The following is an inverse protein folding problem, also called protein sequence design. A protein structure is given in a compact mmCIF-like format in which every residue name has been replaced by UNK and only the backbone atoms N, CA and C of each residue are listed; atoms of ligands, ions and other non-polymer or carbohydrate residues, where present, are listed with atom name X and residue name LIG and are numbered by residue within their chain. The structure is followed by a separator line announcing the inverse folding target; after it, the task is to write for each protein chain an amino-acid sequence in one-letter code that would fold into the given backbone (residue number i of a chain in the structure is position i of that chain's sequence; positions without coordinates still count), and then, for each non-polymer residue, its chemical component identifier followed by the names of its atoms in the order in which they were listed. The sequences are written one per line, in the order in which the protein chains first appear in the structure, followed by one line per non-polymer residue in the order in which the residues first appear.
data_IF_857300230961
#
_entry.id   IF_857300230961
#
_cell.length_a   1.000
_cell.length_b   1.000
_cell.length_c   1.000
_cell.angle_alpha   90.00
_cell.angle_beta   90.00
_cell.angle_gamma   90.00
#
_symmetry.space_group_name_H-M   'P 1'
#
loop_
_entity.id
_entity.type
_entity.pdbx_description
1 polymer ?
#
# COMPACT_ATOMS: atom_id res chain seq x y z
N UNK A 1 9.98 18.55 6.67
CA UNK A 1 11.45 17.82 5.68
C UNK A 1 12.09 18.56 5.44
N UNK A 2 13.72 18.36 5.97
CA UNK A 2 15.14 19.25 5.28
C UNK A 2 15.37 19.44 3.89
N UNK A 3 15.40 20.87 3.58
CA UNK A 3 15.48 21.21 1.95
C UNK A 3 16.11 20.13 1.24
N UNK A 4 17.17 19.99 2.11
CA UNK A 4 18.27 19.05 1.24
C UNK A 4 18.31 17.43 0.88
N UNK A 5 16.71 17.00 1.65
CA UNK A 5 16.79 15.67 1.47
C UNK A 5 16.12 15.79 0.14
N UNK A 6 15.90 16.49 -0.61
CA UNK A 6 15.22 16.60 -1.66
C UNK A 6 15.44 16.84 -3.09
N UNK A 7 15.80 16.31 -4.10
CA UNK A 7 16.87 15.85 -5.16
C UNK A 7 16.03 17.45 -5.79
N UNK A 8 15.13 17.23 -5.99
CA UNK A 8 14.00 18.25 -7.00
C UNK A 8 12.97 19.28 -6.15
N UNK A 9 13.68 20.82 -6.51
CA UNK A 9 12.69 21.93 -5.66
C UNK A 9 12.09 22.63 -6.77
N UNK A 10 11.81 22.20 -7.77
CA UNK A 10 10.65 22.85 -8.72
C UNK A 10 9.23 22.75 -8.17
N UNK A 11 8.99 21.37 -7.81
CA UNK A 11 7.19 21.28 -7.23
C UNK A 11 7.35 22.35 -6.13
N UNK A 12 8.15 22.72 -4.91
CA UNK A 12 7.92 24.07 -4.56
C UNK A 12 7.91 25.31 -4.76
N UNK A 13 8.61 25.74 -5.56
CA UNK A 13 8.68 26.62 -6.55
C UNK A 13 7.03 26.91 -7.46
N UNK A 14 6.77 25.88 -8.05
CA UNK A 14 5.40 25.63 -9.29
C UNK A 14 4.15 26.02 -8.03
N UNK A 15 4.15 25.28 -6.83
CA UNK A 15 2.97 24.72 -6.39
C UNK A 15 3.02 25.23 -4.70
N UNK A 16 3.69 26.17 -4.69
CA UNK A 16 3.79 27.25 -2.88
C UNK A 16 1.84 27.91 -2.94
N UNK A 17 1.69 27.99 -3.99
CA UNK A 17 0.04 28.82 -4.08
C UNK A 17 -0.84 27.95 -3.44
N UNK A 18 -0.77 26.81 -3.53
CA UNK A 18 -1.77 25.90 -3.49
C UNK A 18 -2.03 24.79 -2.20
N UNK A 19 -0.80 25.76 -0.83
CA UNK A 19 -0.75 24.82 0.44
C UNK A 19 -0.25 23.29 -0.04
N UNK A 20 0.55 23.10 -0.98
CA UNK A 20 1.08 21.79 -0.79
C UNK A 20 2.32 21.66 0.05
N UNK A 21 3.21 22.54 -0.47
CA UNK A 21 4.51 22.40 0.28
C UNK A 21 5.00 24.55 0.78
N UNK A 22 5.35 25.08 1.49
CA UNK A 22 6.13 25.93 1.62
C UNK A 22 7.62 25.55 2.38
N UNK A 23 8.52 26.73 1.84
CA UNK A 23 9.76 26.85 2.43
C UNK A 23 9.51 27.66 3.83
N UNK A 24 10.28 27.45 4.38
CA UNK A 24 10.64 27.99 6.20
C UNK A 24 11.73 27.82 6.67
N UNK A 25 12.25 28.87 6.75
CA UNK A 25 14.32 28.44 6.59
C UNK A 25 14.58 27.05 5.86
N UNK A 26 15.46 26.34 6.21
CA UNK A 26 15.80 25.25 5.86
C UNK A 26 14.93 23.99 5.91
N UNK A 27 13.51 24.06 6.21
CA UNK A 27 12.86 23.28 6.37
C UNK A 27 11.31 23.14 4.77
N UNK A 28 11.04 22.36 4.44
CA UNK A 28 9.62 22.15 3.88
C UNK A 28 8.82 21.60 4.67
N UNK A 29 7.74 22.54 4.77
CA UNK A 29 6.41 22.42 6.05
C UNK A 29 5.13 22.40 4.66
N UNK A 30 4.44 21.11 5.03
CA UNK A 30 3.11 20.35 4.27
C UNK A 30 1.96 21.46 4.93
N UNK A 31 1.10 22.13 5.00
CA UNK A 31 -0.09 22.41 5.53
C UNK A 31 -0.82 22.15 5.32
N UNK A 32 -0.78 20.69 4.32
CA UNK A 32 -2.02 19.63 4.09
C UNK A 32 -3.01 19.89 3.09
N UNK A 33 -2.44 20.92 2.28
CA UNK A 33 -3.23 21.66 0.79
C UNK A 33 -3.20 20.51 -0.28
N UNK A 34 -4.29 21.10 -1.33
CA UNK A 34 -4.19 20.03 -2.12
C UNK A 34 -5.21 20.89 -3.63
N UNK A 35 -4.89 20.69 -4.67
CA UNK A 35 -5.11 20.90 -5.82
C UNK A 35 -6.89 21.35 -5.35
N UNK A 36 -7.49 20.10 -5.61
CA UNK A 36 -8.64 19.77 -4.94
C UNK A 36 -9.12 20.46 -3.16
N UNK A 37 -8.23 20.58 -2.78
CA UNK A 37 -8.32 21.17 -1.10
C UNK A 37 -7.15 22.36 -0.82
N UNK A 38 -7.44 23.41 -1.41
CA UNK A 38 -6.41 24.43 -1.09
C UNK A 38 -6.37 25.02 0.30
N UNK A 39 -7.67 24.35 1.01
CA UNK A 39 -7.49 24.92 2.63
C UNK A 39 -7.25 23.91 3.73
N UNK A 40 -6.91 22.79 2.90
CA UNK A 40 -6.34 21.65 3.80
C UNK A 40 -7.24 20.30 3.60
N UNK A 41 -6.78 19.18 3.99
CA UNK A 41 -7.29 17.72 3.64
C UNK A 41 -8.43 17.10 4.69
N UNK A 42 -8.41 18.10 6.27
CA UNK A 42 -9.25 18.18 6.78
C UNK A 42 -10.68 18.33 6.32
N UNK A 43 -11.05 19.42 5.78
CA UNK A 43 -12.44 19.80 5.48
C UNK A 43 -13.02 18.88 4.32
N UNK A 44 -11.91 18.54 3.46
CA UNK A 44 -12.15 17.59 2.51
C UNK A 44 -12.66 16.36 3.09
N UNK A 45 -11.64 16.03 4.17
CA UNK A 45 -12.27 14.58 4.46
C UNK A 45 -13.69 14.22 5.19
N UNK A 46 -14.12 15.24 5.94
CA UNK A 46 -15.42 15.47 6.46
C UNK A 46 -16.55 16.06 5.43
N UNK A 47 -16.49 16.69 4.31
CA UNK A 47 -17.06 16.87 3.48
C UNK A 47 -17.41 15.68 2.67
N UNK A 48 -16.64 14.67 2.37
CA UNK A 48 -16.70 13.37 1.63
C UNK A 48 -17.97 12.57 3.02
N UNK A 49 -17.65 12.79 4.03
CA UNK A 49 -18.19 11.93 5.30
C UNK A 49 -19.74 12.54 5.12
N UNK A 50 -19.87 13.63 5.29
CA UNK A 50 -21.06 13.61 5.45
C UNK A 50 -21.68 14.14 4.32
N UNK A 51 -21.31 13.76 2.66
CA UNK A 51 -21.97 13.78 2.06
C UNK A 51 -22.09 12.42 1.58
N UNK A 52 -21.59 11.29 2.24
CA UNK A 52 -22.10 9.62 2.25
C UNK A 52 -21.16 9.36 3.95
N UNK A 53 -22.57 9.42 4.50
CA UNK A 53 -22.29 8.87 5.90
C UNK A 53 -22.18 7.35 6.19
N UNK A 54 -22.29 6.34 4.80
CA UNK A 54 -21.76 5.03 5.12
C UNK A 54 -20.09 5.44 4.91
N UNK A 55 -19.51 5.70 4.70
CA UNK A 55 -18.07 5.70 4.10
C UNK A 55 -17.86 5.51 5.72
N UNK A 56 -18.27 6.37 6.71
CA UNK A 56 -17.61 6.08 8.01
C UNK A 56 -16.35 5.66 8.33
N UNK A 57 -15.50 6.91 7.88
CA UNK A 57 -13.58 6.52 7.76
C UNK A 57 -13.08 5.72 9.31
N UNK A 58 -13.09 5.14 9.63
CA UNK A 58 -11.75 4.14 10.59
C UNK A 58 -12.95 3.15 11.08
N UNK A 59 -14.19 3.11 10.81
CA UNK A 59 -15.03 1.79 11.26
C UNK A 59 -15.21 1.18 9.85
N UNK A 60 -16.22 1.85 9.41
CA UNK A 60 -16.52 0.46 7.64
C UNK A 60 -15.12 0.56 6.74
N UNK A 61 -14.96 1.94 6.42
CA UNK A 61 -13.54 2.02 5.26
C UNK A 61 -12.10 2.48 6.22
N UNK A 62 -11.42 1.41 6.61
CA UNK A 62 -10.48 1.19 6.93
C UNK A 62 -9.29 0.89 6.22
N UNK A 63 -9.11 0.60 4.94
CA UNK A 63 -7.98 0.36 3.94
C UNK A 63 -8.61 1.20 2.53
N UNK A 64 -7.75 2.03 2.40
CA UNK A 64 -7.90 3.04 1.08
C UNK A 64 -6.76 2.88 -0.07
N UNK A 65 -7.16 2.91 -1.11
CA UNK A 65 -6.50 3.37 -2.77
C UNK A 65 -6.66 4.85 -2.82
N UNK A 66 -5.41 5.31 -2.52
CA UNK A 66 -5.41 6.94 -3.35
C UNK A 66 -4.76 7.38 -4.32
N UNK A 67 -5.72 6.94 -5.32
CA UNK A 67 -4.58 7.02 -7.07
C UNK A 67 -3.85 8.42 -6.91
N UNK A 68 -3.04 8.92 -7.66
CA UNK A 68 -2.50 9.87 -7.85
C UNK A 68 -2.31 11.17 -7.17
N UNK A 69 -1.91 11.00 -5.70
CA UNK A 69 -1.97 11.16 -4.36
C UNK A 69 -1.22 12.41 -4.42
N UNK A 70 -0.66 12.74 -5.46
CA UNK A 70 0.37 14.16 -5.19
C UNK A 70 1.71 13.56 -3.80
N UNK A 71 1.62 14.88 -2.98
CA UNK A 71 2.23 14.25 -1.91
C UNK A 71 1.49 13.51 -0.48
N UNK A 72 0.56 13.43 -0.91
CA UNK A 72 -0.13 12.37 -0.37
C UNK A 72 -1.22 13.13 0.72
N UNK A 73 -1.25 13.94 0.83
CA UNK A 73 -2.30 14.93 2.29
C UNK A 73 -3.27 14.17 2.45
N UNK A 74 -3.82 13.49 1.38
CA UNK A 74 -5.35 13.06 2.01
C UNK A 74 -5.18 11.86 2.76
N UNK A 75 -4.19 10.71 2.10
CA UNK A 75 -3.77 9.63 3.12
C UNK A 75 -2.96 9.99 4.31
N UNK A 76 -2.19 11.31 4.22
CA UNK A 76 -1.90 11.28 5.51
C UNK A 76 -2.83 12.27 6.83
N UNK A 77 -3.45 12.91 6.43
CA UNK A 77 -4.39 12.92 7.06
C UNK A 77 -5.74 12.06 7.74
N UNK A 78 -6.01 11.36 6.81
CA UNK A 78 -6.88 9.98 7.00
C UNK A 78 -5.82 9.15 9.01
N UNK A 79 -4.95 9.05 8.33
CA UNK A 79 -4.21 8.63 9.76
C UNK A 79 -5.46 8.80 10.86
N UNK A 80 -5.18 10.09 11.12
CA UNK A 80 -6.23 10.48 12.38
C UNK A 80 -7.54 10.28 12.71
N UNK A 81 -8.08 9.60 11.33
CA UNK A 81 -9.53 8.99 11.42
C UNK A 81 -9.05 7.31 11.47
N UNK A 82 -8.17 6.86 11.72
CA UNK A 82 -7.76 5.93 12.25
C UNK A 82 -8.16 4.66 10.48
N UNK A 83 -7.55 5.40 9.43
CA UNK A 83 -7.57 5.05 8.13
C UNK A 83 -6.22 4.87 7.88
N UNK A 84 -5.95 3.55 7.21
CA UNK A 84 -4.60 2.94 6.09
C UNK A 84 -4.84 3.50 4.91
N UNK A 85 -4.21 4.55 4.10
CA UNK A 85 -4.27 5.02 2.89
C UNK A 85 -2.70 4.24 1.77
N UNK A 86 -2.76 3.35 1.21
CA UNK A 86 -2.11 2.96 0.73
C UNK A 86 -1.96 3.96 -1.04
N UNK A 87 -1.31 4.92 -1.01
CA UNK A 87 -1.28 6.04 -1.67
C UNK A 87 -0.01 5.72 -2.97
N UNK A 88 -0.37 6.06 -4.29
CA UNK A 88 0.83 5.72 -5.52
C UNK A 88 0.54 7.01 -6.86
N UNK A 89 1.65 7.31 -6.95
CA UNK A 89 1.95 8.26 -8.42
C UNK A 89 2.62 7.57 -8.89
N UNK A 90 2.80 7.98 -10.16
CA UNK A 90 3.92 7.64 -11.17
C UNK A 90 5.20 8.57 -10.89
N UNK A 91 6.44 8.04 -11.54
CA UNK A 91 7.66 9.28 -11.81
C UNK A 91 7.29 10.09 -12.76
N UNK A 92 6.50 10.79 -12.68
CA UNK A 92 6.47 12.16 -13.66
C UNK A 92 7.29 13.29 -13.52
N UNK A 93 7.33 13.83 -14.33
CA UNK A 93 8.31 15.11 -14.48
C UNK A 93 8.03 15.80 -13.13
N UNK A 94 7.83 15.82 -11.98
CA UNK A 94 7.64 16.16 -10.83
C UNK A 94 8.35 15.48 -10.02
N UNK A 95 9.57 14.11 -9.97
CA UNK A 95 10.04 13.24 -9.86
C UNK A 95 9.58 13.15 -8.47
N UNK A 96 9.32 13.68 -7.35
CA UNK A 96 9.66 13.72 -5.80
C UNK A 96 8.27 13.99 -4.84
N UNK A 97 7.20 13.79 -5.94
CA UNK A 97 5.78 13.63 -5.14
C UNK A 97 5.34 12.54 -3.89
N UNK A 98 5.85 11.43 -4.14
CA UNK A 98 5.88 10.04 -3.68
C UNK A 98 6.92 10.19 -2.40
N UNK A 99 7.90 11.13 -2.66
CA UNK A 99 9.25 11.07 -1.86
C UNK A 99 8.88 11.89 -1.11
N UNK A 100 7.82 12.84 -0.79
CA UNK A 100 7.40 13.69 0.05
C UNK A 100 6.54 13.02 0.63
N UNK A 101 5.47 11.87 0.75
CA UNK A 101 5.02 11.27 1.47
C UNK A 101 5.66 10.37 2.18
N UNK A 102 6.94 9.94 1.93
CA UNK A 102 7.55 8.68 2.33
C UNK A 102 8.62 9.37 3.36
N UNK A 103 9.09 10.69 3.14
CA UNK A 103 9.93 11.61 3.94
C UNK A 103 8.77 11.97 5.15
N UNK A 104 7.92 12.08 4.95
CA UNK A 104 6.65 12.63 5.96
C UNK A 104 6.05 11.02 6.74
N UNK A 105 6.45 10.38 6.34
CA UNK A 105 6.03 8.80 7.37
C UNK A 105 4.61 8.54 6.48
N UNK A 106 4.14 8.83 5.05
CA UNK A 106 2.93 8.70 4.85
C UNK A 106 3.08 6.99 3.49
N UNK A 107 2.01 6.04 3.85
CA UNK A 107 2.15 5.40 2.88
C UNK A 107 1.78 5.47 1.41
N UNK A 108 3.09 5.33 0.73
CA UNK A 108 3.40 5.54 -0.65
C UNK A 108 4.01 4.45 -1.35
N UNK A 109 3.94 4.47 -2.25
CA UNK A 109 4.98 3.46 -3.65
C UNK A 109 4.73 4.27 -5.09
N UNK A 110 5.73 3.86 -5.84
CA UNK A 110 6.02 4.34 -6.99
C UNK A 110 5.35 3.05 -7.61
N UNK A 111 4.15 4.07 -8.39
CA UNK A 111 3.63 2.95 -9.31
C UNK A 111 2.97 3.21 -10.57
N UNK A 112 2.99 2.83 -11.14
CA UNK A 112 1.91 3.20 -12.86
C UNK A 112 0.93 2.75 -13.18
N UNK A 113 -0.26 3.10 -13.60
CA UNK A 113 -1.42 2.10 -13.89
C UNK A 113 -1.06 2.00 -15.26
N UNK A 114 -1.23 0.82 -15.97
CA UNK A 114 -0.70 1.04 -17.66
C UNK A 114 -0.80 -0.32 -18.50
N UNK A 115 0.31 -1.22 -18.20
CA UNK A 115 0.21 -2.45 -18.61
C UNK A 115 -0.07 -3.55 -18.04
N UNK A 116 0.28 -3.74 -16.76
CA UNK A 116 0.04 -4.75 -15.86
C UNK A 116 -0.99 -4.28 -14.23
N UNK A 117 -1.18 -5.08 -13.88
CA UNK A 117 -2.28 -5.29 -12.65
C UNK A 117 -1.28 -4.55 -11.60
N UNK A 118 -1.85 -3.71 -11.17
CA UNK A 118 -1.55 -3.10 -10.00
C UNK A 118 -1.25 -4.38 -8.65
N UNK A 119 -0.05 -4.36 -7.68
CA UNK A 119 0.28 -5.91 -7.00
C UNK A 119 -0.15 -5.78 -5.54
N UNK A 120 -1.59 -5.76 -5.87
CA UNK A 120 -2.25 -5.69 -4.82
C UNK A 120 -3.59 -7.10 -5.33
N UNK A 121 -4.00 -8.10 -4.16
CA UNK A 121 -5.14 -8.67 -4.56
C UNK A 121 -6.24 -8.15 -4.87
N UNK A 122 -7.71 -8.83 -5.87
CA UNK A 122 -8.59 -8.53 -5.76
C UNK A 122 -9.59 -8.30 -4.35
N UNK A 123 -10.50 -7.59 -4.23
CA UNK A 123 -11.21 -7.26 -3.29
C UNK A 123 -11.06 -6.89 -2.27
N UNK A 124 -9.57 -6.07 -2.12
CA UNK A 124 -8.98 -5.60 -0.87
C UNK A 124 -9.04 -4.22 -0.27
N UNK A 125 -9.87 -3.46 -0.97
CA UNK A 125 -9.93 -2.35 -0.30
C UNK A 125 -11.31 -1.85 0.07
N UNK A 126 -11.63 -0.76 0.80
CA UNK A 126 -12.81 -0.64 1.36
C UNK A 126 -13.13 0.35 0.15
N UNK A 127 -12.57 1.52 -0.01
CA UNK A 127 -12.97 2.53 -0.84
C UNK A 127 -11.55 2.83 -2.16
N UNK A 128 -11.76 3.47 -2.83
CA UNK A 128 -10.68 4.35 -4.03
C UNK A 128 -10.90 5.88 -4.19
N UNK A 129 -10.43 6.55 -4.03
CA UNK A 129 -10.00 7.72 -4.10
C UNK A 129 -9.02 8.41 -5.41
N UNK A 130 -9.55 9.41 -6.20
CA UNK A 130 -8.71 10.17 -7.27
C UNK A 130 -9.38 11.62 -6.58
N UNK A 131 -8.08 12.43 -6.98
CA UNK A 131 -8.35 13.93 -6.67
C UNK A 131 -7.88 14.30 -8.03
N UNK A 132 -8.16 15.13 -8.52
CA UNK A 132 -7.52 15.40 -9.89
C UNK A 132 -6.57 14.47 -10.59
N UNK A 133 -6.86 13.59 -10.25
CA UNK A 133 -5.39 12.38 -10.66
C UNK A 133 -5.15 11.98 -11.87
N UNK A 134 -5.78 12.67 -13.16
CA UNK A 134 -5.45 12.64 -14.26
C UNK A 134 -5.34 11.06 -15.15
N UNK A 135 -5.66 10.98 -14.54
CA UNK A 135 -6.21 9.10 -14.87
C UNK A 135 -7.35 9.39 -15.85
N UNK A 136 -7.08 8.84 -17.36
CA UNK A 136 -8.10 8.64 -18.44
C UNK A 136 -8.72 7.25 -18.30
N UNK A 137 -9.61 7.55 -16.98
CA UNK A 137 -10.29 6.59 -16.83
C UNK A 137 -11.37 5.92 -17.95
N UNK A 138 -11.88 6.53 -18.32
CA UNK A 138 -13.01 5.64 -20.01
C UNK A 138 -12.67 5.29 -21.22
N UNK A 139 -10.96 5.92 -21.57
CA UNK A 139 -10.61 5.23 -22.70
C UNK A 139 -10.06 3.72 -22.66
N UNK A 140 -9.79 2.89 -23.71
CA UNK A 140 -9.21 2.15 -24.16
C UNK A 140 -9.78 0.57 -23.74
N UNK A 141 -11.37 0.72 -23.71
CA UNK A 141 -12.51 0.02 -23.37
C UNK A 141 -12.76 0.41 -21.70
N UNK A 142 -11.68 0.81 -20.84
CA UNK A 142 -12.56 1.17 -19.19
C UNK A 142 -10.99 0.20 -18.38
N UNK A 143 -9.77 -0.22 -19.28
CA UNK A 143 -9.19 -1.00 -18.28
C UNK A 143 -8.66 -0.65 -17.35
N UNK A 144 -7.82 0.87 -17.06
CA UNK A 144 -7.73 1.41 -15.80
C UNK A 144 -8.75 1.69 -14.85
N UNK A 145 -10.21 2.06 -14.75
CA UNK A 145 -11.56 1.96 -14.13
C UNK A 145 -11.97 0.14 -13.65
N UNK A 146 -11.22 -0.79 -14.75
CA UNK A 146 -11.95 -1.80 -14.55
C UNK A 146 -10.54 -2.64 -13.42
N UNK A 147 -9.40 -2.20 -13.62
CA UNK A 147 -8.71 -2.65 -12.22
C UNK A 147 -9.08 -2.33 -11.33
N UNK A 148 -9.71 -0.56 -10.87
CA UNK A 148 -10.13 -0.51 -9.45
C UNK A 148 -11.38 -1.30 -9.71
N UNK A 149 -11.77 -1.44 -10.25
CA UNK A 149 -13.02 -2.78 -10.19
C UNK A 149 -13.08 -3.96 -9.45
N UNK A 150 -11.59 -4.36 -9.99
CA UNK A 150 -10.98 -5.59 -9.25
C UNK A 150 -10.51 -5.75 -7.90
N UNK A 151 -9.81 -4.76 -7.41
CA UNK A 151 -9.02 -4.62 -6.05
C UNK A 151 -10.64 -3.80 -4.87
N UNK A 152 -11.25 -2.93 -5.49
CA UNK A 152 -12.25 -2.48 -4.84
C UNK A 152 -13.47 -3.93 -4.37
N UNK A 153 -13.88 -3.57 -3.22
CA UNK A 153 -14.84 -4.49 -2.36
C UNK A 153 -16.06 -4.44 -2.65
N UNK A 154 -17.01 -5.73 -2.91
CA UNK A 154 -18.45 -5.53 -3.47
C UNK A 154 -18.99 -4.50 -2.32
N UNK A 155 -19.61 -3.33 -2.91
CA UNK A 155 -19.75 -2.33 -1.97
C UNK A 155 -19.60 -1.50 -1.27
N UNK A 156 -18.07 -1.63 -1.87
CA UNK A 156 -17.01 -0.31 -1.81
C UNK A 156 -17.28 0.85 -2.10
N UNK A 157 -16.95 2.35 -2.30
CA UNK A 157 -16.84 3.90 -2.64
C UNK A 157 -15.07 3.78 -3.42
N UNK A 158 -16.23 4.60 -4.80
CA UNK A 158 -15.27 5.36 -5.55
C UNK A 158 -15.32 6.52 -5.30
N UNK A 159 -14.19 7.32 -4.96
CA UNK A 159 -14.35 8.83 -4.63
C UNK A 159 -13.39 9.67 -5.27
N UNK A 160 -14.65 10.22 -6.63
CA UNK A 160 -13.80 10.70 -7.76
C UNK A 160 -13.99 12.26 -7.68
N UNK A 161 -13.16 13.21 -7.74
CA UNK A 161 -12.69 14.71 -7.50
C UNK A 161 -11.99 14.95 -9.18
N UNK A 162 -12.52 15.35 -9.84
CA UNK A 162 -12.30 15.85 -11.41
C UNK A 162 -13.17 16.51 -11.82
N UNK A 163 -12.46 17.89 -12.58
CA UNK A 163 -13.13 19.16 -13.24
C UNK A 163 -14.23 18.81 -14.26
N UNK A 164 -14.54 17.32 -14.87
CA UNK A 164 -15.65 16.68 -15.51
C UNK A 164 -16.66 16.60 -14.34
N UNK A 165 -16.60 16.44 -13.38
CA UNK A 165 -17.61 16.79 -12.23
C UNK A 165 -18.39 17.93 -12.00
N UNK A 166 -17.48 19.12 -12.07
CA UNK A 166 -17.70 20.26 -11.37
C UNK A 166 -17.55 21.54 -12.53
N UNK A 167 -17.06 21.35 -13.28
CA UNK A 167 -16.55 22.27 -15.00
C UNK A 167 -18.08 21.69 -15.90
N UNK A 168 -17.81 23.14 -16.91
CA UNK A 168 -18.77 22.53 -18.10
C UNK A 168 -17.89 22.78 -19.20
N UNK A 169 -16.66 22.67 -18.89
CA UNK A 169 -16.31 23.01 -20.93
C UNK A 169 -16.62 22.11 -21.55
N UNK A 170 -16.44 21.93 -22.57
CA UNK A 170 -16.86 20.60 -23.82
C UNK A 170 -16.25 19.52 -23.36
N UNK A 171 -14.76 19.74 -23.47
CA UNK A 171 -14.15 18.39 -22.88
C UNK A 171 -14.48 18.00 -21.50
N UNK A 172 -14.72 18.17 -20.43
CA UNK A 172 -15.05 18.03 -19.13
C UNK A 172 -16.67 17.46 -19.52
N UNK A 173 -17.29 18.00 -20.22
CA UNK A 173 -18.13 17.34 -20.99
C UNK A 173 -18.47 16.22 -21.17
N UNK A 174 -17.64 15.93 -22.11
CA UNK A 174 -17.47 14.88 -22.99
C UNK A 174 -16.83 13.73 -22.14
N UNK A 175 -15.78 13.91 -21.00
CA UNK A 175 -15.33 12.92 -20.27
C UNK A 175 -16.40 12.43 -19.30
N UNK A 176 -16.88 13.68 -18.37
CA UNK A 176 -18.03 13.19 -17.48
C UNK A 176 -19.52 11.93 -18.29
N UNK A 177 -20.24 12.18 -19.96
CA UNK A 177 -20.64 11.34 -20.51
C UNK A 177 -20.13 10.04 -20.48
N UNK A 178 -19.13 9.57 -21.02
CA UNK A 178 -18.08 8.47 -21.08
C UNK A 178 -18.04 8.07 -19.70
N UNK A 179 -17.40 8.63 -18.88
CA UNK A 179 -17.12 8.58 -17.50
C UNK A 179 -18.49 7.26 -16.98
N UNK A 180 -19.26 8.25 -16.95
CA UNK A 180 -21.03 7.79 -16.71
C UNK A 180 -21.66 6.79 -17.28
N UNK A 181 -21.46 6.44 -18.82
CA UNK A 181 -22.00 5.58 -19.62
C UNK A 181 -20.92 4.12 -19.18
N UNK A 182 -19.37 4.38 -19.01
CA UNK A 182 -18.92 3.15 -18.58
C UNK A 182 -19.45 2.71 -17.20
N UNK A 183 -19.54 3.44 -15.85
CA UNK A 183 -19.65 3.56 -14.78
C UNK A 183 -21.17 2.22 -14.46
N UNK A 184 -22.03 3.21 -15.29
CA UNK A 184 -23.40 2.41 -15.55
C UNK A 184 -23.23 1.10 -16.29
N UNK A 185 -22.71 1.01 -17.06
CA UNK A 185 -22.10 -0.46 -17.77
C UNK A 185 -21.34 -1.48 -16.64
N UNK A 186 -20.30 -0.71 -16.13
CA UNK A 186 -20.17 -1.04 -15.10
C UNK A 186 -20.92 -2.04 -13.86
N UNK A 187 -22.21 -0.96 -13.99
CA UNK A 187 -23.14 -1.56 -13.05
C UNK A 187 -23.30 -1.22 -11.59
N UNK A 188 -21.97 0.07 -11.04
CA UNK A 188 -21.70 1.06 -10.26
C UNK A 188 -22.94 2.08 -10.17
N UNK A 189 -23.37 2.09 -8.87
CA UNK A 189 -24.38 2.78 -8.54
C UNK A 189 -23.64 4.28 -8.05
N UNK A 190 -24.44 5.08 -8.64
CA UNK A 190 -23.66 6.61 -8.32
C UNK A 190 -24.91 7.29 -7.13
N UNK A 191 -24.27 7.25 -6.00
CA UNK A 191 -24.55 7.50 -4.44
C UNK A 191 -24.52 8.82 -4.60
N UNK A 192 -23.68 9.38 -4.50
CA UNK A 192 -23.88 11.35 -4.29
C UNK A 192 -22.88 11.82 -5.48
N UNK A 193 -23.56 13.34 -5.98
CA UNK A 193 -22.75 14.32 -6.47
C UNK A 193 -22.92 15.30 -5.34
N UNK A 194 -22.00 16.03 -4.96
CA UNK A 194 -21.88 16.99 -3.82
C UNK A 194 -20.75 17.89 -4.04
N UNK A 195 -20.93 19.44 -4.06
CA UNK A 195 -20.07 20.36 -4.23
C UNK A 195 -19.58 20.67 -3.06
N UNK A 196 -18.27 20.94 -2.63
CA UNK A 196 -17.50 21.85 -1.64
C UNK A 196 -17.44 23.41 -1.82
N UNK A 197 -18.55 23.98 -1.55
CA UNK A 197 -18.58 25.51 -1.67
C UNK A 197 -17.40 26.42 -1.54
N UNK A 198 -16.63 25.75 -0.40
CA UNK A 198 -15.24 25.93 0.11
C UNK A 198 -13.88 25.72 -0.49
N UNK A 199 -13.94 24.67 -1.15
CA UNK A 199 -12.49 24.63 -2.07
C UNK A 199 -12.68 25.25 -3.50
N UNK A 200 -14.41 25.41 -3.66
CA UNK A 200 -14.70 25.18 -5.36
C UNK A 200 -14.65 24.11 -5.82
N UNK A 201 -14.77 23.06 -5.53
CA UNK A 201 -14.83 21.62 -5.99
C UNK A 201 -15.79 20.53 -6.22
N UNK A 202 -15.76 19.93 -6.72
CA UNK A 202 -17.23 18.85 -6.54
C UNK A 202 -16.62 17.38 -6.70
N UNK A 203 -17.22 16.47 -6.08
CA UNK A 203 -16.93 15.29 -5.83
C UNK A 203 -18.49 14.38 -6.38
N UNK A 204 -18.23 13.03 -7.11
CA UNK A 204 -18.52 11.73 -7.83
C UNK A 204 -18.60 10.33 -6.95
N UNK A 205 -19.36 10.38 -5.66
CA UNK A 205 -19.31 9.11 -5.02
C UNK A 205 -20.00 7.96 -5.79
N UNK A 206 -19.33 6.84 -6.14
CA UNK A 206 -20.27 5.77 -6.75
C UNK A 206 -19.69 4.61 -5.88
N UNK A 207 -20.84 3.64 -5.61
CA UNK A 207 -20.62 2.35 -4.88
C UNK A 207 -21.04 1.02 -5.95
N UNK A 208 -19.69 0.12 -5.77
CA UNK A 208 -19.62 -1.12 -6.85
C UNK A 208 -20.59 -2.19 -5.95
N UNK A 209 -21.51 -2.76 -7.05
CA UNK A 209 -22.23 -3.91 -6.26
C UNK A 209 -22.00 -5.06 -5.62
N UNK A 210 -23.33 -5.15 -4.97
CA UNK A 210 -23.19 -6.57 -3.93
C UNK A 210 -23.56 -7.67 -4.68
N UNK A 211 -23.95 -7.37 -5.38
CA UNK A 211 -24.47 -9.41 -6.40
C UNK A 211 -24.13 -9.13 -7.72
N UNK A 212 -24.40 -10.20 -8.35
CA UNK A 212 -24.62 -10.01 -9.95
C UNK A 212 -25.92 -9.75 -10.34
N UNK A 213 -26.79 -9.07 -9.92
CA UNK A 213 -27.80 -9.69 -10.38
C UNK A 213 -27.88 -8.49 -11.63
N UNK A 214 -27.13 -7.63 -11.40
CA UNK A 214 -26.99 -6.49 -12.42
C UNK A 214 -26.08 -6.91 -13.47
N UNK A 215 -24.94 -7.78 -13.56
CA UNK A 215 -24.50 -8.13 -14.48
C UNK A 215 -24.96 -9.12 -15.10
N UNK A 216 -26.23 -9.70 -14.86
CA UNK A 216 -26.83 -10.96 -15.56
C UNK A 216 -28.07 -10.26 -16.54
N UNK A 217 -28.27 -8.93 -16.04
CA UNK A 217 -29.34 -8.17 -16.88
C UNK A 217 -29.04 -7.66 -17.40
N UNK A 218 -27.47 -7.42 -18.18
CA UNK A 218 -27.06 -6.79 -18.80
C UNK A 218 -27.09 -6.77 -20.51
N UNK A 219 -28.26 -5.77 -21.32
CA UNK A 219 -28.25 -6.36 -22.45
C UNK A 219 -27.25 -6.71 -23.27
N UNK A 220 -25.90 -5.42 -23.17
CA UNK A 220 -24.71 -5.86 -23.66
C UNK A 220 -23.67 -6.39 -22.20
N UNK A 221 -22.58 -7.18 -22.84
CA UNK A 221 -21.26 -8.02 -22.34
C UNK A 221 -20.66 -6.84 -22.86
N UNK A 222 -20.61 -5.66 -22.07
CA UNK A 222 -19.31 -4.44 -22.26
C UNK A 222 -19.29 -3.44 -21.14
N UNK A 223 -18.31 -3.77 -20.02
CA UNK A 223 -17.33 -4.60 -20.56
C UNK A 223 -18.02 -6.18 -20.26
N UNK A 224 -16.96 -7.17 -20.75
CA UNK A 224 -17.04 -8.22 -20.41
C UNK A 224 -17.12 -8.73 -19.36
N UNK A 225 -17.45 -9.96 -18.34
CA UNK A 225 -16.93 -10.86 -17.44
C UNK A 225 -15.94 -11.57 -17.75
N UNK A 226 -14.91 -11.45 -16.97
CA UNK A 226 -13.85 -12.40 -16.87
C UNK A 226 -14.07 -13.61 -16.76
N UNK A 227 -13.24 -14.41 -17.88
CA UNK A 227 -12.82 -15.81 -17.67
C UNK A 227 -13.21 -16.55 -16.51
N UNK A 228 -13.58 -17.63 -15.54
CA UNK A 228 -12.92 -18.02 -14.23
C UNK A 228 -11.79 -18.53 -14.35
N UNK A 229 -11.00 -18.97 -15.23
CA UNK A 229 -10.16 -19.08 -15.47
C UNK A 229 -8.67 -18.29 -14.64
N UNK A 230 -9.35 -16.27 -14.89
CA UNK A 230 -8.63 -15.17 -14.81
C UNK A 230 -8.65 -15.32 -13.10
N UNK A 231 -7.97 -15.42 -12.44
CA UNK A 231 -7.62 -15.51 -10.85
C UNK A 231 -7.51 -13.61 -10.95
N UNK A 232 -8.31 -13.20 -9.81
CA UNK A 232 -8.57 -11.87 -9.49
C UNK A 232 -7.41 -11.56 -8.42
N UNK A 233 -6.55 -12.42 -7.99
CA UNK A 233 -5.63 -12.07 -6.88
C UNK A 233 -4.86 -12.64 -7.85
N UNK A 234 -4.08 -13.10 -9.07
CA UNK A 234 -2.95 -12.91 -9.51
C UNK A 234 -3.01 -11.50 -9.86
N UNK A 235 -1.52 -11.05 -9.63
CA UNK A 235 -1.36 -9.50 -10.29
C UNK A 235 0.33 -9.27 -10.19
N UNK A 236 1.43 -9.95 -10.18
CA UNK A 236 2.66 -9.65 -10.42
C UNK A 236 3.38 -9.93 -12.26
N UNK A 237 3.28 -8.96 -12.73
CA UNK A 237 3.21 -9.34 -13.66
C UNK A 237 1.99 -10.03 -14.55
N UNK A 238 0.98 -9.49 -13.96
CA UNK A 238 -0.30 -9.96 -14.85
C UNK A 238 -0.59 -8.93 -15.72
N UNK A 239 -0.85 -8.97 -17.16
CA UNK A 239 -0.96 -8.26 -18.07
C UNK A 239 -2.88 -7.16 -17.28
N UNK A 240 -2.76 -6.07 -17.09
CA UNK A 240 -4.62 -5.44 -17.32
C UNK A 240 -5.22 -6.37 -18.47
N UNK A 241 -6.57 -6.78 -17.55
CA UNK A 241 -7.30 -7.24 -18.44
C UNK A 241 -8.84 -5.88 -18.27
N UNK A 242 -9.71 -6.45 -19.69
CA UNK A 242 -10.84 -5.49 -20.26
C UNK A 242 -12.06 -6.14 -20.09
N UNK A 243 -11.77 -6.76 -18.43
CA UNK A 243 -13.51 -7.03 -18.24
C UNK A 243 -13.79 -7.31 -16.63
N UNK A 244 -14.77 -7.88 -15.85
CA UNK A 244 -14.71 -7.46 -14.87
C UNK A 244 -15.46 -8.88 -14.22
N UNK A 245 -14.77 -8.99 -12.99
CA UNK A 245 -14.76 -10.07 -12.17
C UNK A 245 -16.14 -10.07 -11.46
N UNK A 246 -16.59 -11.14 -11.39
CA UNK A 246 -18.46 -11.68 -10.35
C UNK A 246 -17.76 -11.53 -8.94
N UNK A 247 -18.83 -10.83 -8.42
CA UNK A 247 -18.99 -10.46 -6.97
C UNK A 247 -19.14 -12.14 -6.14
N UNK A 248 -18.32 -12.13 -5.25
CA UNK A 248 -18.50 -14.07 -4.70
C UNK A 248 -19.47 -14.12 -3.83
N UNK A 249 -20.84 -15.13 -3.72
CA UNK A 249 -21.96 -14.93 -3.67
C UNK A 249 -22.15 -16.19 -2.60
N UNK A 250 -21.01 -17.27 -2.90
CA UNK A 250 -21.03 -18.69 -1.68
C UNK A 250 -20.62 -17.84 -0.16
N UNK A 251 -21.46 -18.46 0.45
CA UNK A 251 -21.14 -17.98 1.80
C UNK A 251 -19.38 -17.89 2.71
N UNK A 252 -18.86 -19.11 2.22
CA UNK A 252 -17.35 -19.34 2.92
C UNK A 252 -16.33 -18.74 1.51
N UNK A 253 -17.34 -18.26 0.56
CA UNK A 253 -16.11 -17.99 -0.64
C UNK A 253 -15.15 -16.41 0.10
N UNK A 254 -13.81 -16.03 -0.27
CA UNK A 254 -13.83 -14.60 0.10
C UNK A 254 -14.25 -13.02 -0.75
N UNK A 255 -14.37 -12.46 -0.05
CA UNK A 255 -15.12 -11.64 -0.50
C UNK A 255 -16.48 -11.51 -0.44
N UNK A 256 -17.75 -12.39 -0.38
CA UNK A 256 -18.94 -12.41 -0.20
C UNK A 256 -19.15 -11.54 1.53
N UNK A 257 -18.82 -11.75 2.48
CA UNK A 257 -18.87 -10.88 3.38
C UNK A 257 -17.99 -9.57 3.32
N UNK A 258 -18.30 -8.74 3.60
CA UNK A 258 -17.57 -8.01 4.64
C UNK A 258 -16.84 -8.10 5.97
N UNK A 259 -15.54 -7.70 6.34
CA UNK A 259 -14.95 -7.66 7.20
C UNK A 259 -15.46 -7.37 8.75
N UNK A 260 -15.31 -7.37 9.89
CA UNK A 260 -15.84 -6.73 10.77
C UNK A 260 -15.48 -5.51 11.24
N UNK A 261 -16.27 -4.11 11.65
CA UNK A 261 -15.01 -3.27 11.74
C UNK A 261 -14.08 -2.67 12.31
N UNK A 262 -13.37 -1.99 12.00
CA UNK A 262 -12.07 -1.37 12.63
C UNK A 262 -12.86 -1.13 14.43
N UNK A 263 -11.79 -1.77 15.37
CA UNK A 263 -10.17 -2.32 15.00
C UNK A 263 -10.87 -3.67 15.18
N UNK A 264 -12.02 -4.08 15.07
CA UNK A 264 -12.43 -5.78 15.96
C UNK A 264 -11.71 -6.70 14.72
N UNK A 265 -11.67 -6.35 12.98
CA UNK A 265 -11.37 -7.11 12.55
C UNK A 265 -9.55 -7.83 12.57
N UNK A 266 -9.02 -6.73 13.74
CA UNK A 266 -7.29 -7.03 13.08
C UNK A 266 -7.03 -8.28 14.02
N UNK A 267 -7.71 -8.98 14.98
CA UNK A 267 -7.69 -10.34 15.43
C UNK A 267 -8.52 -11.02 14.90
N UNK A 268 -9.82 -10.89 14.46
CA UNK A 268 -10.56 -11.49 14.00
C UNK A 268 -10.22 -12.61 12.52
N UNK A 269 -10.29 -13.90 12.70
CA UNK A 269 -10.33 -14.96 11.71
C UNK A 269 -11.00 -14.69 10.80
N UNK A 270 -10.27 -14.40 9.72
CA UNK A 270 -11.82 -14.22 8.15
C UNK A 270 -12.14 -15.47 8.08
N UNK A 271 -13.70 -15.34 8.13
CA UNK A 271 -15.00 -16.50 8.14
C UNK A 271 -14.73 -17.45 6.97
N UNK A 272 -13.97 -17.37 5.89
CA UNK A 272 -13.11 -18.22 4.82
C UNK A 272 -11.85 -18.93 5.22
N UNK A 273 -11.25 -18.74 5.76
CA UNK A 273 -10.34 -19.63 6.57
C UNK A 273 -10.85 -20.89 7.38
N UNK A 274 -10.74 -22.05 6.08
CA UNK A 274 -11.57 -23.24 6.84
C UNK A 274 -11.00 -24.39 7.34
N UNK A 275 -10.91 -24.90 8.61
CA UNK A 275 -10.54 -25.73 9.13
C UNK A 275 -9.80 -26.82 8.27
N UNK A 276 -10.55 -27.17 7.47
CA UNK A 276 -9.84 -28.16 6.59
C UNK A 276 -8.78 -27.49 5.70
N UNK A 277 -8.21 -26.33 5.58
CA UNK A 277 -7.19 -25.73 5.02
C UNK A 277 -5.94 -26.04 5.68
N UNK A 278 -4.69 -26.54 5.46
CA UNK A 278 -3.74 -26.23 6.17
C UNK A 278 -3.00 -25.18 5.75
N UNK A 279 -2.42 -23.95 7.46
CA UNK A 279 -2.19 -22.78 7.11
C UNK A 279 -0.60 -22.95 6.76
N UNK A 280 0.01 -21.88 6.90
CA UNK A 280 1.40 -21.82 6.18
C UNK A 280 2.26 -22.48 7.07
N UNK A 281 2.05 -22.58 8.22
CA UNK A 281 2.86 -23.08 9.41
C UNK A 281 2.91 -24.44 9.57
N UNK A 282 1.42 -25.71 8.46
CA UNK A 282 1.35 -26.56 8.86
C UNK A 282 -0.15 -26.91 9.79
N UNK A 283 -0.63 -25.92 10.91
CA UNK A 283 -1.69 -26.47 11.36
C UNK A 283 -3.14 -25.86 10.68
N UNK A 284 -4.15 -26.37 11.24
CA UNK A 284 -5.54 -25.80 10.59
C UNK A 284 -5.36 -24.29 10.18
N UNK A 285 -6.00 -23.33 9.24
CA UNK A 285 -5.77 -22.39 8.86
C UNK A 285 -5.70 -21.41 10.20
N UNK A 286 -7.30 -21.72 10.48
CA UNK A 286 -7.76 -20.34 11.64
C UNK A 286 -6.46 -20.72 13.29
N UNK A 287 -6.51 -21.66 12.81
CA UNK A 287 -5.30 -21.71 14.44
C UNK A 287 -3.87 -21.48 14.14
N UNK A 288 -3.92 -21.22 12.60
CA UNK A 288 -2.32 -21.17 12.21
C UNK A 288 -2.38 -19.61 11.98
N UNK A 289 -3.13 -18.75 11.81
CA UNK A 289 -3.48 -17.29 11.79
C UNK A 289 -3.70 -16.33 13.37
N UNK A 290 -3.45 -17.53 14.24
CA UNK A 290 -4.19 -17.13 15.78
C UNK A 290 -2.88 -17.33 16.30
N UNK A 291 -1.82 -18.35 16.31
CA UNK A 291 -0.91 -18.80 16.47
C UNK A 291 0.27 -17.61 15.93
N UNK A 292 -0.02 -17.44 14.79
CA UNK A 292 1.10 -16.59 13.86
C UNK A 292 0.73 -15.00 15.09
N UNK A 293 0.02 -14.18 15.16
CA UNK A 293 -0.95 -13.27 16.11
C UNK A 293 -0.30 -12.98 17.08
N UNK A 294 -0.24 -14.48 17.96
CA UNK A 294 0.11 -14.41 19.18
C UNK A 294 2.15 -14.67 19.55
N UNK A 295 2.46 -15.39 18.46
CA UNK A 295 3.89 -15.76 18.34
C UNK A 295 4.63 -13.90 18.26
N UNK A 296 3.79 -13.17 17.60
CA UNK A 296 4.65 -11.96 16.94
C UNK A 296 4.01 -10.63 17.93
N UNK A 297 2.75 -10.66 18.76
CA UNK A 297 2.61 -10.21 20.24
C UNK A 297 3.91 -10.31 20.90
N UNK A 298 4.02 -11.87 20.80
CA UNK A 298 4.73 -11.81 22.49
C UNK A 298 6.48 -11.29 22.01
N UNK A 299 6.66 -11.82 20.52
CA UNK A 299 8.36 -10.97 20.14
C UNK A 299 8.55 -9.90 19.77
N UNK A 300 7.16 -9.10 19.62
CA UNK A 300 7.28 -7.15 19.97
C UNK A 300 7.32 -7.06 20.90
N UNK A 301 6.38 -7.27 21.75
CA UNK A 301 6.55 -6.57 22.76
C UNK A 301 7.68 -7.23 24.23
N UNK A 302 8.21 -8.46 24.09
CA UNK A 302 9.10 -8.43 25.16
C UNK A 302 10.59 -8.83 24.47
N UNK A 303 10.79 -8.69 23.01
CA UNK A 303 12.32 -8.46 22.74
C UNK A 303 12.20 -7.46 21.65
N UNK A 304 11.44 -7.02 20.69
CA UNK A 304 11.79 -5.83 20.33
C UNK A 304 11.54 -4.32 20.61
N UNK A 305 10.43 -4.31 21.72
CA UNK A 305 10.07 -3.09 22.07
C UNK A 305 11.38 -2.17 22.81
N UNK A 306 11.20 -3.42 24.03
CA UNK A 306 12.40 -2.95 24.77
C UNK A 306 14.22 -3.63 25.02
N UNK A 307 14.25 -4.83 24.24
CA UNK A 307 15.91 -5.57 24.31
C UNK A 307 16.21 -4.53 23.23
N UNK A 308 15.75 -4.59 21.86
CA UNK A 308 16.82 -3.93 20.97
C UNK A 308 17.49 -2.26 20.60
N UNK A 309 17.31 -1.60 22.01
CA UNK A 309 17.99 -0.17 21.62
C UNK A 309 16.99 0.28 21.05
N UNK A 310 15.87 0.42 20.35
CA UNK A 310 15.44 0.91 18.87
C UNK A 310 14.67 2.01 19.74
N UNK A 311 14.68 3.76 19.56
CA UNK A 311 14.07 4.38 19.40
C UNK A 311 12.98 4.90 18.71
N UNK A 312 11.78 3.70 19.51
CA UNK A 312 10.96 3.48 18.27
C UNK A 312 9.88 4.81 18.54
N UNK A 313 10.21 6.13 18.86
CA UNK A 313 9.50 7.41 18.47
C UNK A 313 10.81 8.29 17.37
N UNK A 314 11.40 7.67 16.61
CA UNK A 314 12.14 8.11 15.94
C UNK A 314 11.67 7.36 14.16
N UNK A 315 10.83 6.38 14.18
CA UNK A 315 10.51 5.05 13.61
C UNK A 315 8.94 5.63 12.97
N UNK A 316 9.09 5.82 11.80
CA UNK A 316 7.59 5.94 11.26
C UNK A 316 7.03 4.74 9.87
N UNK A 317 8.40 4.80 9.37
CA UNK A 317 8.08 3.83 8.01
C UNK A 317 9.18 2.25 8.09
N UNK A 318 7.99 1.65 8.38
CA UNK A 318 8.47 0.22 8.29
C UNK A 318 8.02 -0.70 7.55
N UNK A 319 8.96 -1.63 7.24
CA UNK A 319 8.27 -2.80 5.91
C UNK A 319 8.46 -3.92 6.54
N UNK A 320 7.51 -4.99 6.88
CA UNK A 320 8.05 -6.64 6.76
C UNK A 320 8.22 -7.21 5.55
N UNK A 321 9.68 -7.28 5.25
CA UNK A 321 10.10 -7.73 3.83
C UNK A 321 9.53 -9.25 3.93
N UNK A 322 9.37 -10.09 4.24
CA UNK A 322 8.36 -11.40 4.25
C UNK A 322 7.47 -11.53 5.53
N UNK A 323 6.39 -10.81 4.91
CA UNK A 323 5.21 -11.19 5.65
C UNK A 323 3.80 -12.54 5.96
N UNK A 324 3.46 -12.80 6.32
CA UNK A 324 3.01 -14.30 6.27
C UNK A 324 1.29 -13.97 6.52
N UNK A 325 0.57 -13.71 7.56
CA UNK A 325 -0.48 -13.20 8.57
C UNK A 325 -0.11 -11.94 8.99
N UNK A 326 0.61 -10.94 8.62
CA UNK A 326 0.29 -9.73 8.95
C UNK A 326 0.58 -9.79 10.67
N UNK A 327 0.84 -10.83 11.12
CA UNK A 327 1.20 -10.72 12.68
C UNK A 327 2.19 -9.63 13.28
N UNK A 328 3.03 -9.53 12.51
CA UNK A 328 4.43 -8.75 12.78
C UNK A 328 3.63 -7.43 13.22
N UNK A 329 2.90 -6.87 11.31
CA UNK A 329 2.39 -5.50 12.10
C UNK A 329 1.16 -5.12 12.71
N UNK A 330 0.29 -6.31 13.06
CA UNK A 330 -0.80 -6.42 13.95
C UNK A 330 -0.52 -6.22 15.64
N UNK A 331 0.85 -6.88 15.66
CA UNK A 331 1.89 -6.41 17.17
C UNK A 331 2.33 -5.29 17.42
N UNK A 332 2.43 -4.38 16.14
CA UNK A 332 2.47 -2.75 16.10
C UNK A 332 2.01 -1.97 16.24
N UNK A 333 0.38 -2.79 16.49
CA UNK A 333 -0.77 -1.71 16.31
C UNK A 333 -1.09 -0.87 17.38
N UNK A 334 -0.35 -0.77 18.55
CA UNK A 334 -0.21 0.40 19.59
C UNK A 334 1.13 1.42 19.50
N UNK A 335 1.76 1.32 18.60
CA UNK A 335 3.18 1.59 18.12
C UNK A 335 2.29 3.22 16.95
N UNK A 336 3.24 4.01 16.57
CA UNK A 336 2.87 5.86 15.90
C UNK A 336 3.18 4.96 14.64
N UNK A 337 3.95 3.55 13.53
CA UNK A 337 3.57 3.48 12.53
C UNK A 337 3.14 2.54 11.54
N UNK A 338 3.50 2.45 10.14
CA UNK A 338 2.83 1.71 9.24
C UNK A 338 3.76 1.18 9.46
N UNK A 339 3.62 -0.50 8.41
CA UNK A 339 3.79 -1.45 8.32
C UNK A 339 3.63 -1.75 6.92
N UNK A 340 5.13 -2.07 5.83
CA UNK A 340 4.77 -2.61 4.47
C UNK A 340 4.63 -3.84 4.68
N UNK A 341 3.58 -4.71 4.48
CA UNK A 341 3.91 -6.22 4.41
C UNK A 341 3.73 -6.69 3.21
N UNK A 342 5.34 -7.21 2.63
CA UNK A 342 5.61 -7.99 1.29
C UNK A 342 5.21 -9.67 1.57
N UNK A 343 4.44 -9.76 0.40
CA UNK A 343 3.90 -11.12 0.71
C UNK A 343 5.05 -11.45 -0.54
N UNK A 344 5.91 -12.46 -0.91
CA UNK A 344 6.91 -13.09 -1.45
C UNK A 344 6.39 -13.69 -2.75
N UNK A 345 6.48 -13.56 -4.32
CA UNK A 345 5.69 -14.22 -5.16
C UNK A 345 5.92 -15.67 -5.55
N UNK A 346 6.44 -16.00 -4.73
CA UNK A 346 7.16 -17.48 -4.31
C UNK A 346 6.54 -18.38 -3.10
N UNK A 347 5.73 -17.09 -2.24
CA UNK A 347 5.22 -17.49 -1.06
C UNK A 347 3.73 -17.96 -0.95
N UNK A 348 3.23 -19.06 0.15
CA UNK A 348 1.66 -18.62 0.17
C UNK A 348 1.36 -17.40 -0.27
N UNK A 349 0.03 -17.35 -0.79
CA UNK A 349 -0.69 -16.03 -1.34
C UNK A 349 -1.63 -15.67 0.24
N UNK A 350 -1.10 -15.25 1.27
CA UNK A 350 -1.71 -14.37 2.10
C UNK A 350 -2.36 -12.97 2.23
N UNK A 351 -1.56 -12.42 1.19
CA UNK A 351 -1.78 -10.92 1.27
C UNK A 351 -3.61 -10.51 1.42
N UNK A 352 -4.57 -11.76 0.32
CA UNK A 352 -5.90 -11.19 1.07
C UNK A 352 -6.08 -11.26 2.60
N UNK A 353 -5.47 -12.34 3.54
CA UNK A 353 -5.34 -11.86 4.72
C UNK A 353 -5.25 -10.84 5.41
N UNK A 354 -4.26 -10.48 4.77
CA UNK A 354 -3.60 -9.17 5.74
C UNK A 354 -4.37 -7.75 4.91
N UNK A 355 -4.89 -8.05 3.68
CA UNK A 355 -6.48 -7.09 3.88
C UNK A 355 -7.26 -7.00 4.94
N UNK A 356 -7.83 -8.53 4.42
CA UNK A 356 -8.97 -8.78 6.03
C UNK A 356 -8.90 -7.99 6.99
N UNK A 357 -7.39 -8.31 7.89
CA UNK A 357 -7.36 -7.80 9.11
C UNK A 357 -7.35 -5.81 8.88
N UNK A 358 -7.60 -5.22 7.52
CA UNK A 358 -7.60 -4.15 7.89
C UNK A 358 -6.14 -3.14 7.84
N UNK A 359 -4.90 -4.09 7.72
CA UNK A 359 -3.88 -4.06 7.13
C UNK A 359 -3.32 -3.54 5.51
N UNK A 360 -2.28 -3.43 5.02
CA UNK A 360 -1.97 -3.27 3.63
C UNK A 360 -1.11 -4.07 3.54
N UNK A 361 -0.43 -4.38 2.46
CA UNK A 361 0.54 -4.52 1.56
C UNK A 361 0.79 -4.87 0.01
N UNK A 362 2.02 -5.47 -0.43
CA UNK A 362 2.07 -5.73 -1.62
C UNK A 362 2.84 -7.35 -2.13
N UNK A 363 2.70 -7.39 -3.30
CA UNK A 363 3.25 -8.88 -4.00
C UNK A 363 4.32 -8.21 -4.55
N UNK A 364 5.40 -8.89 -4.01
CA UNK A 364 6.65 -8.52 -4.79
C UNK A 364 7.59 -9.95 -4.98
N UNK A 365 8.84 -10.04 -6.49
CA UNK A 365 9.76 -10.96 -5.97
C UNK A 365 11.06 -9.95 -5.79
N UNK A 366 11.91 -10.40 -4.37
CA UNK A 366 12.79 -10.13 -4.07
C UNK A 366 14.19 -10.08 -4.91
N UNK A 367 13.85 -10.78 -6.12
CA UNK A 367 15.15 -10.92 -7.07
C UNK A 367 14.98 -9.93 -8.10
N UNK A 368 14.32 -8.66 -7.86
CA UNK A 368 13.53 -7.22 -8.60
C UNK A 368 14.03 -6.11 -7.87
N UNK A 369 14.24 -5.42 -7.85
CA UNK A 369 14.09 -3.94 -7.08
C UNK A 369 12.71 -3.43 -6.50
N UNK A 370 12.88 -3.58 -5.32
CA UNK A 370 11.46 -2.59 -4.96
C UNK A 370 11.24 -1.16 -5.46
N UNK A 371 9.74 -1.16 -6.22
CA UNK A 371 9.41 0.35 -6.33
C UNK A 371 9.21 1.37 -5.42
N UNK A 372 10.54 1.51 -4.87
CA UNK A 372 10.42 2.68 -3.65
C UNK A 372 11.71 3.89 -3.78
N UNK A 373 11.66 5.06 -3.22
CA UNK A 373 12.87 5.78 -3.52
C UNK A 373 13.76 5.15 -2.41
N UNK A 374 15.06 5.46 -3.07
CA UNK A 374 16.25 5.13 -1.75
C UNK A 374 15.99 5.82 -0.12
N UNK A 375 16.08 5.19 0.86
CA UNK A 375 16.20 5.79 2.22
C UNK A 375 14.58 5.98 2.31
N UNK A 376 13.55 5.40 2.09
CA UNK A 376 12.46 5.37 2.11
C UNK A 376 11.79 4.78 3.55
N UNK A 377 12.45 3.81 4.50
CA UNK A 377 12.56 2.87 4.93
C UNK A 377 13.30 3.18 6.63
N UNK A 378 12.39 3.35 7.89
CA UNK A 378 13.36 3.59 9.11
C UNK A 378 13.44 1.77 10.04
N UNK A 379 12.89 1.05 9.60
CA UNK A 379 13.47 0.03 9.62
C UNK A 379 12.94 -1.31 8.72
N UNK A 380 13.88 -2.26 8.90
CA UNK A 380 13.11 -3.61 7.81
C UNK A 380 13.14 -4.90 8.60
N UNK A 381 12.25 -5.56 8.40
CA UNK A 381 12.00 -7.00 9.25
C UNK A 381 12.36 -7.88 8.15
N UNK A 382 12.77 -8.82 9.04
CA UNK A 382 12.87 -10.07 8.16
C UNK A 382 12.87 -11.28 8.26
N UNK A 383 12.04 -12.44 8.55
CA UNK A 383 11.65 -13.25 8.93
C UNK A 383 11.81 -14.66 8.07
N UNK A 384 12.82 -15.05 7.93
CA UNK A 384 13.43 -16.37 7.05
C UNK A 384 13.37 -15.69 6.10
N UNK A 385 13.54 -14.90 5.32
CA UNK A 385 13.68 -14.28 3.98
C UNK A 385 14.99 -14.87 2.99
N UNK A 386 16.52 -14.50 4.15
CA UNK A 386 17.63 -14.47 3.19
C UNK A 386 17.96 -16.51 2.76
N UNK A 387 17.54 -17.04 4.09
CA UNK A 387 17.56 -18.11 3.56
C UNK A 387 16.88 -19.07 2.56
N UNK A 388 15.76 -18.23 2.22
CA UNK A 388 15.08 -18.85 1.22
C UNK A 388 15.39 -17.98 -0.29
N UNK A 389 15.68 -16.68 -0.20
CA UNK A 389 16.17 -16.31 -1.53
C UNK A 389 17.31 -16.48 -2.21
N UNK A 390 18.30 -16.14 -1.04
CA UNK A 390 19.66 -17.07 -1.47
C UNK A 390 19.59 -18.28 -2.75
N UNK A 391 18.21 -19.42 -2.41
CA UNK A 391 18.48 -20.19 -3.68
C UNK A 391 17.69 -20.14 -5.14
N UNK A 392 17.37 -18.37 -5.08
CA UNK A 392 16.62 -18.35 -6.45
C UNK A 392 17.29 -17.22 -7.03
N UNK A 393 17.68 -15.94 -6.34
CA UNK A 393 18.88 -14.97 -6.77
C UNK A 393 20.02 -14.68 -5.88
N UNK A 394 20.88 -13.62 -6.59
CA UNK A 394 21.95 -13.63 -5.66
C UNK A 394 21.83 -12.67 -4.51
N UNK A 395 21.98 -12.84 -3.76
CA UNK A 395 22.37 -12.57 -1.76
C UNK A 395 22.64 -11.40 -1.60
N UNK A 396 23.69 -10.73 -2.47
CA UNK A 396 24.51 -9.42 -2.19
C UNK A 396 23.75 -8.72 -3.17
N UNK A 397 22.81 -8.89 -4.17
CA UNK A 397 22.03 -8.19 -4.90
C UNK A 397 20.23 -7.67 -3.62
N UNK A 398 20.05 -8.67 -3.31
CA UNK A 398 19.36 -8.56 -2.53
C UNK A 398 19.93 -7.39 -1.16
N UNK A 399 20.82 -7.86 -0.58
CA UNK A 399 21.47 -7.05 0.50
C UNK A 399 21.65 -5.24 -0.04
N UNK A 400 22.25 -5.31 -1.26
CA UNK A 400 22.03 -4.12 -1.64
C UNK A 400 21.26 -3.04 -2.10
N UNK A 401 19.92 -4.04 -2.21
CA UNK A 401 18.45 -3.21 -2.49
C UNK A 401 18.02 -2.66 -0.71
N UNK A 402 18.48 -3.92 0.33
CA UNK A 402 18.08 -3.37 1.64
C UNK A 402 18.73 -2.19 2.38
N UNK A 403 20.01 -2.02 1.60
CA UNK A 403 20.83 -0.91 1.93
C UNK A 403 20.15 0.27 1.29
N UNK A 404 19.92 0.20 0.05
CA UNK A 404 18.93 1.16 -0.88
C UNK A 404 17.81 1.99 0.01
N UNK A 405 17.35 0.81 0.23
CA UNK A 405 16.22 1.74 0.61
C UNK A 405 15.69 1.71 2.16
N UNK A 406 16.93 1.80 3.21
CA UNK A 406 16.74 1.75 4.50
C UNK A 406 17.57 3.19 4.06
N UNK A 407 16.93 3.54 5.14
CA UNK A 407 17.38 5.00 5.64
C UNK A 407 19.03 5.41 6.48
N UNK A 408 19.31 5.82 6.34
CA UNK A 408 20.96 6.07 7.34
C UNK A 408 20.38 6.02 8.84
N UNK A 409 21.22 5.37 9.33
CA UNK A 409 21.00 5.01 11.47
C UNK A 409 19.26 4.03 11.08
N UNK A 410 18.45 4.01 9.79
CA UNK A 410 17.52 2.81 10.10
C UNK A 410 18.37 1.54 10.49
N UNK A 411 17.66 0.83 10.62
CA UNK A 411 17.99 -0.64 11.48
C UNK A 411 17.00 -1.76 10.70
N UNK A 412 18.18 -2.88 10.61
CA UNK A 412 17.52 -4.36 9.62
C UNK A 412 17.58 -5.33 10.81
N UNK A 413 16.35 -5.64 11.21
CA UNK A 413 15.83 -7.31 12.13
C UNK A 413 15.98 -8.01 11.46
N UNK A 414 17.00 -9.22 11.65
CA UNK A 414 17.06 -10.18 10.80
C UNK A 414 16.56 -11.48 11.77
N UNK A 415 15.67 -12.22 11.10
CA UNK A 415 15.59 -14.19 12.16
C UNK A 415 15.92 -14.82 11.02
N UNK A 416 17.02 -15.23 11.43
CA UNK A 416 16.95 -16.57 10.21
C UNK A 416 17.96 -18.33 10.77
N UNK A 417 17.99 -18.87 9.62
CA UNK A 417 19.11 -19.99 10.35
C UNK A 417 20.49 -19.12 10.46
N UNK A 418 21.17 -19.87 11.21
CA UNK A 418 22.58 -19.21 12.05
C UNK A 418 23.39 -19.11 10.57
N UNK A 419 23.77 -19.82 9.41
CA UNK A 419 24.66 -19.69 8.31
C UNK A 419 24.54 -18.52 8.02
N UNK A 420 23.10 -18.07 6.88
CA UNK A 420 22.96 -16.60 6.66
C UNK A 420 23.08 -15.83 7.78
N UNK A 421 22.89 -16.19 9.22
CA UNK A 421 23.37 -14.64 9.77
C UNK A 421 24.76 -14.32 9.74
N UNK A 422 25.62 -15.55 9.82
CA UNK A 422 26.76 -14.65 9.88
C UNK A 422 27.08 -14.01 8.09
N UNK A 423 26.84 -14.84 7.61
CA UNK A 423 26.98 -14.81 5.70
C UNK A 423 26.39 -12.58 5.87
N UNK A 424 25.26 -12.69 6.62
CA UNK A 424 24.75 -11.73 6.09
C UNK A 424 25.64 -10.31 7.45
N UNK A 425 26.11 -11.22 8.56
CA UNK A 425 26.73 -10.39 9.34
C UNK A 425 28.30 -9.62 8.97
N UNK A 426 28.66 -10.65 8.16
CA UNK A 426 30.23 -10.39 7.55
C UNK A 426 29.96 -9.08 6.52
N UNK A 427 28.98 -9.28 5.46
CA UNK A 427 28.68 -8.49 4.50
C UNK A 427 28.15 -6.77 5.36
N UNK A 428 27.34 -6.66 5.99
CA UNK A 428 26.67 -5.52 6.53
C UNK A 428 27.88 -4.65 7.64
N UNK A 429 29.36 -6.15 7.93
CA UNK A 429 30.47 -5.29 8.49
C UNK A 429 30.79 -4.72 7.41
N UNK A 430 31.07 -5.13 6.28
CA UNK A 430 32.07 -4.81 5.19
C UNK A 430 31.32 -3.41 4.27
N UNK A 431 30.08 -3.53 4.86
CA UNK A 431 29.61 -1.65 4.73
C UNK A 431 29.80 -1.05 5.52
N UNK A 432 30.34 -1.15 6.33
CA UNK A 432 30.88 -0.59 7.96
C UNK A 432 29.52 0.02 8.64
N UNK A 433 28.23 -1.23 8.92
CA UNK A 433 27.27 -1.03 9.44
C UNK A 433 27.45 -1.58 10.53
N UNK A 434 26.87 -1.11 11.98
CA UNK A 434 27.10 -1.32 13.23
C UNK A 434 26.43 -2.49 13.60
N UNK A 435 26.66 -4.03 13.98
CA UNK A 435 26.37 -4.21 14.53
C UNK A 435 25.68 -4.70 15.97
N UNK A 436 24.02 -4.28 16.13
CA UNK A 436 23.71 -3.90 17.50
C UNK A 436 23.88 -5.20 18.72
N UNK A 437 22.94 -5.73 18.01
CA UNK A 437 22.85 -7.05 18.64
C UNK A 437 23.36 -8.63 17.58
N UNK A 438 23.70 -9.58 18.24
CA UNK A 438 23.34 -11.02 16.99
C UNK A 438 23.47 -11.98 18.33
N UNK A 439 22.50 -12.30 18.07
CA UNK A 439 21.92 -13.67 18.86
C UNK A 439 21.78 -15.06 18.08
N UNK A 440 22.37 -16.22 19.00
CA UNK A 440 21.73 -17.39 18.56
C UNK A 440 21.18 -18.63 19.30
N UNK A 441 20.30 -19.69 18.39
CA UNK A 441 19.71 -20.68 19.93
C UNK A 441 19.34 -21.68 18.91
N UNK A 442 20.12 -22.61 19.11
CA UNK A 442 19.94 -23.74 18.50
C UNK A 442 20.49 -23.89 16.69
N UNK A 443 19.16 -23.58 15.65
CA UNK A 443 19.63 -23.64 14.28
C UNK A 443 19.27 -21.94 14.04
N UNK A 444 18.20 -21.10 14.66
CA UNK A 444 17.88 -19.90 14.53
C UNK A 444 18.94 -18.89 14.85
N UNK A 445 19.11 -17.80 14.44
CA UNK A 445 19.75 -16.26 14.87
C UNK A 445 18.87 -15.45 14.36
N UNK A 446 19.15 -14.39 15.55
CA UNK A 446 18.24 -13.00 15.61
C UNK A 446 19.73 -11.99 15.21
N UNK A 447 19.85 -10.92 14.14
CA UNK A 447 21.02 -10.19 14.02
C UNK A 447 19.85 -8.68 14.16
N UNK A 448 20.29 -7.92 14.97
CA UNK A 448 20.10 -6.59 14.63
C UNK A 448 21.04 -5.51 14.57
N UNK A 449 20.93 -4.67 13.25
CA UNK A 449 22.11 -4.05 12.34
C UNK A 449 21.59 -2.65 12.41
N UNK A 450 22.37 -1.42 12.16
CA UNK A 450 22.23 -0.22 12.13
C UNK A 450 23.06 0.46 10.58
N UNK A 451 22.57 1.09 10.02
CA UNK A 451 23.04 1.15 8.81
C UNK A 451 23.68 2.77 9.25
N UNK A 452 25.13 2.80 8.72
CA UNK A 452 25.73 3.95 9.25
C UNK A 452 25.76 5.03 8.35
N UNK A 453 26.39 6.34 8.54
CA UNK A 453 26.60 7.31 7.33
C UNK A 453 27.94 7.08 6.54
N UNK A 454 28.55 6.08 6.78
CA UNK A 454 29.83 5.81 5.53
C UNK A 454 29.31 5.82 4.48
N UNK A 455 30.09 6.40 3.73
CA UNK A 455 29.95 6.14 1.96
C UNK A 455 31.46 5.42 1.60
N UNK A 456 31.60 4.52 0.59
CA UNK A 456 32.83 4.09 -0.36
C UNK A 456 33.53 5.43 -1.21
N UNK A 457 34.14 5.62 -1.16
CA UNK A 457 35.34 6.69 -1.64
C UNK A 457 35.44 5.74 -3.44
N UNK A 458 35.38 4.30 -3.38
CA UNK A 458 35.67 3.79 -4.82
C UNK A 458 34.43 3.02 -5.10
N UNK A 459 34.39 3.18 -6.43
CA UNK A 459 32.92 2.53 -7.23
C UNK A 459 33.41 1.41 -8.10
N UNK A 460 32.81 0.37 -7.98
CA UNK A 460 32.96 -1.33 -8.63
C UNK A 460 31.45 -0.87 -9.30
N UNK A 461 31.49 -1.45 -10.44
CA UNK A 461 30.09 -1.64 -11.43
C UNK A 461 30.36 -3.33 -10.97
N UNK A 462 29.38 -3.58 -10.69
CA UNK A 462 28.28 -4.89 -10.22
C UNK A 462 27.85 -5.60 -11.62
N UNK A 463 28.31 -5.65 -12.09
CA UNK A 463 28.09 -6.24 -14.12
C UNK A 463 26.86 -7.14 -13.41
N UNK A 464 26.55 -8.26 -12.52
CA UNK A 464 25.45 -8.74 -12.61
C UNK A 464 24.15 -8.06 -12.33
N UNK A 465 24.29 -6.84 -11.51
CA UNK A 465 23.00 -6.31 -11.15
C UNK A 465 22.73 -5.02 -12.08
N UNK A 466 23.18 -5.03 -13.47
CA UNK A 466 22.89 -4.52 -14.49
C UNK A 466 21.90 -5.04 -15.33
N UNK A 467 21.73 -6.74 -15.32
CA UNK A 467 21.21 -7.60 -16.12
C UNK A 467 19.86 -7.69 -16.34
#
# INVERSE_FOLDING_TARGET
IWYYNVPHTKLAKIKGHQNWVKVTGEYLTFPGGGTQFKNGALHYIDFIQESVPDVAWGKRTRVVLDVGCGVASFGGFLFDRGVLTMSFAPKDEHEAQVQFALERGIPAISAVMGTERLPFPGIVFDAVHCARCRVPWHIEGGKLLLELNRVLRPGGFFIWSATPVYQKLPEDVEIWNAMSQLIKAMCWELVSISKDTINKVGIAVYRKPTSNECYEKRSQQQPPVCSGSDDPNAAWHVPLQACMHKVPEESLKRGSQWPEQWPARLEKTPYWLLSSQVGVYGKSAPEDFTADYEHWKRVVSKSYLNGMGINWSTVRNVMDMRSVYGGFAAAMKDISVWVMNVISIDSPDTLPIIYERGLFGIYHDWCESFSTYPRTYDLLHADHLFSKIKKRCNLVAVVAEVDRILRPEGKLIVRDDVETINELESMVKGMQWEVRMTYSKDKEGLLCVEKSMWRPKELETIKYAIA
#
